data_IF_730680773182
#
_entry.id   IF_730680773182
#
_cell.length_a   1.000
_cell.length_b   1.000
_cell.length_c   1.000
_cell.angle_alpha   90.00
_cell.angle_beta   90.00
_cell.angle_gamma   90.00
#
_symmetry.space_group_name_H-M   'P 1'
#
loop_
_entity.id
_entity.type
_entity.pdbx_description
1 polymer ?
#
# COMPACT_ATOMS: atom_id res chain seq x y z
N UNK A 1 -9.79 -29.49 -9.99
CA UNK A 1 -10.58 -28.74 -8.48
C UNK A 1 -9.36 -27.51 -8.64
N UNK A 2 -10.12 -26.29 -8.81
CA UNK A 2 -9.68 -24.91 -8.66
C UNK A 2 -9.47 -24.84 -7.39
N UNK A 3 -8.64 -25.15 -6.71
CA UNK A 3 -8.56 -24.45 -5.20
C UNK A 3 -8.55 -22.81 -5.54
N UNK A 4 -10.22 -22.14 -5.63
CA UNK A 4 -10.40 -20.64 -5.00
C UNK A 4 -9.83 -20.22 -4.00
N UNK A 5 -8.77 -19.15 -4.16
CA UNK A 5 -8.54 -18.75 -3.29
C UNK A 5 -9.54 -18.35 -2.35
N UNK A 6 -9.63 -18.52 -1.43
CA UNK A 6 -11.10 -18.17 -0.99
C UNK A 6 -10.81 -17.19 0.24
N UNK A 7 -10.57 -15.82 -0.61
CA UNK A 7 -10.55 -14.58 -0.20
C UNK A 7 -12.10 -14.12 -0.76
N UNK A 8 -12.77 -13.84 -0.04
CA UNK A 8 -14.46 -13.12 -0.60
C UNK A 8 -13.52 -11.81 -1.22
N UNK A 9 -14.71 -10.82 -2.27
CA UNK A 9 -14.07 -9.64 -2.51
C UNK A 9 -14.04 -8.70 -1.37
N UNK A 10 -15.08 -8.77 -0.23
CA UNK A 10 -14.78 -7.80 0.55
C UNK A 10 -13.62 -8.12 1.51
N UNK A 11 -12.90 -9.14 1.53
CA UNK A 11 -11.40 -9.25 1.99
C UNK A 11 -10.62 -8.31 1.57
N UNK A 12 -10.63 -8.71 0.33
CA UNK A 12 -9.78 -7.85 -0.83
C UNK A 12 -10.10 -6.62 -0.31
N UNK A 13 -10.83 -6.13 -0.47
CA UNK A 13 -11.35 -4.49 -0.12
C UNK A 13 -10.95 -4.26 1.07
N UNK A 14 -11.11 -4.67 2.22
CA UNK A 14 -10.79 -4.28 3.33
C UNK A 14 -8.85 -4.71 3.43
N UNK A 15 -8.14 -5.51 2.36
CA UNK A 15 -6.69 -5.84 2.61
C UNK A 15 -6.77 -3.76 1.55
N UNK A 16 -6.79 -3.84 0.70
CA UNK A 16 -6.99 -2.61 -0.16
C UNK A 16 -7.13 -0.99 1.03
N UNK A 17 -7.56 -1.48 1.89
CA UNK A 17 -8.00 -0.14 2.85
C UNK A 17 -6.96 -0.09 4.03
N UNK A 18 -6.44 -1.59 4.49
CA UNK A 18 -5.15 -1.55 5.31
C UNK A 18 -3.76 -1.01 4.60
N UNK A 19 -3.73 -1.18 3.28
CA UNK A 19 -2.81 -0.45 2.21
C UNK A 19 -2.78 1.35 2.45
N UNK A 20 -4.04 1.27 2.09
CA UNK A 20 -4.27 2.75 2.48
C UNK A 20 -3.88 3.33 3.71
N UNK A 21 -3.82 2.97 4.73
CA UNK A 21 -3.91 3.40 6.25
C UNK A 21 -1.82 3.30 6.57
N UNK A 22 -1.50 1.93 5.25
CA UNK A 22 -0.26 1.90 5.50
C UNK A 22 0.69 3.47 4.63
N UNK A 23 0.08 3.75 3.76
CA UNK A 23 0.47 4.51 2.83
C UNK A 23 0.87 6.06 3.86
N UNK A 24 -0.57 6.27 4.65
CA UNK A 24 -0.50 7.43 5.60
C UNK A 24 0.58 7.72 6.20
N UNK A 25 1.06 6.50 6.96
CA UNK A 25 2.01 6.18 7.89
C UNK A 25 3.19 6.31 7.38
N UNK A 26 3.31 6.31 5.91
CA UNK A 26 4.86 6.83 5.48
C UNK A 26 5.23 7.53 5.06
N UNK A 27 4.30 9.06 5.60
CA UNK A 27 4.01 10.47 5.85
C UNK A 27 5.77 10.53 5.87
N UNK A 28 6.78 11.02 5.19
CA UNK A 28 8.20 11.25 5.41
C UNK A 28 8.24 13.29 5.92
N UNK A 29 7.14 14.25 6.05
CA UNK A 29 7.37 15.20 6.35
C UNK A 29 7.96 15.44 7.66
N UNK A 30 7.91 14.22 8.64
CA UNK A 30 8.49 14.36 9.97
C UNK A 30 9.79 14.61 10.01
N UNK A 31 10.53 13.56 8.64
CA UNK A 31 11.99 14.11 8.91
C UNK A 31 12.66 15.25 8.62
N UNK A 32 11.55 16.43 7.73
CA UNK A 32 11.98 17.61 7.63
C UNK A 32 12.22 18.70 8.79
N UNK A 33 12.13 17.94 9.30
CA UNK A 33 12.48 18.50 11.05
C UNK A 33 13.49 18.06 12.14
N UNK A 34 14.29 17.18 11.15
CA UNK A 34 15.11 15.96 11.98
C UNK A 34 16.44 16.67 12.18
N UNK A 35 16.83 17.04 11.12
CA UNK A 35 18.30 17.53 10.37
C UNK A 35 18.42 18.74 11.00
N UNK A 36 17.24 19.99 11.34
CA UNK A 36 17.62 20.78 11.42
C UNK A 36 17.20 20.74 13.51
N UNK A 37 16.75 19.70 14.05
CA UNK A 37 16.70 19.78 15.66
C UNK A 37 18.17 19.46 16.05
N UNK A 38 19.15 18.40 15.25
CA UNK A 38 20.31 17.93 15.66
C UNK A 38 21.34 19.25 15.13
N UNK A 39 21.34 20.24 14.48
CA UNK A 39 22.39 21.42 13.94
C UNK A 39 22.66 22.26 15.22
N UNK A 40 21.18 22.26 16.05
CA UNK A 40 21.34 22.68 17.67
C UNK A 40 22.48 22.67 18.28
N UNK A 41 23.21 21.66 18.31
CA UNK A 41 24.19 20.77 19.01
C UNK A 41 25.61 21.19 18.46
N UNK A 42 25.59 21.87 17.25
CA UNK A 42 26.85 22.10 16.61
C UNK A 42 27.82 21.13 15.76
N UNK A 43 27.83 19.82 16.04
CA UNK A 43 28.41 18.69 15.71
C UNK A 43 28.05 18.70 14.13
N UNK A 44 28.67 19.04 13.62
CA UNK A 44 28.66 18.64 12.19
C UNK A 44 28.99 17.15 11.45
N UNK A 45 29.50 16.52 12.41
CA UNK A 45 29.87 14.71 12.14
C UNK A 45 28.37 14.36 12.40
N UNK A 46 27.81 14.79 13.34
CA UNK A 46 26.67 14.23 13.56
C UNK A 46 24.94 14.87 12.65
N UNK A 47 25.49 16.06 12.42
CA UNK A 47 24.61 16.75 11.78
C UNK A 47 24.66 16.29 10.33
N UNK A 48 25.95 15.44 9.52
CA UNK A 48 26.07 15.12 8.34
C UNK A 48 25.46 13.64 8.53
N UNK A 49 25.46 12.64 9.89
CA UNK A 49 24.89 11.22 9.60
C UNK A 49 23.48 11.63 10.15
N UNK A 50 23.24 12.14 10.44
CA UNK A 50 21.51 12.85 10.89
C UNK A 50 20.98 12.95 9.18
N UNK A 51 21.50 13.91 8.64
CA UNK A 51 20.83 14.12 7.33
C UNK A 51 21.07 13.04 6.47
N UNK A 52 21.98 12.07 6.49
CA UNK A 52 22.36 10.70 5.10
C UNK A 52 21.30 9.89 6.05
N UNK A 53 20.95 9.86 7.43
CA UNK A 53 20.24 8.71 7.63
C UNK A 53 18.53 9.45 7.15
N UNK A 54 18.27 10.64 7.09
CA UNK A 54 16.75 11.20 7.02
C UNK A 54 16.90 10.92 5.52
N UNK A 55 17.54 10.75 4.68
CA UNK A 55 17.73 10.69 2.84
C UNK A 55 17.68 9.43 2.58
N UNK A 56 18.19 8.36 3.30
CA UNK A 56 17.67 6.61 3.61
C UNK A 56 16.56 6.30 3.73
N UNK A 57 15.75 7.49 4.85
CA UNK A 57 14.38 7.23 5.50
C UNK A 57 13.70 7.67 3.97
N UNK A 58 14.03 8.30 3.71
CA UNK A 58 12.89 9.37 2.05
C UNK A 58 13.11 8.21 1.27
N UNK A 59 14.11 7.67 0.88
CA UNK A 59 14.51 6.50 -0.36
C UNK A 59 13.35 5.40 0.36
N UNK A 60 13.56 4.63 1.40
CA UNK A 60 12.70 3.61 1.92
C UNK A 60 11.60 3.80 1.76
N UNK A 61 11.13 4.95 2.20
CA UNK A 61 9.61 5.34 2.16
C UNK A 61 8.93 5.46 0.46
N UNK A 62 9.74 5.88 0.09
CA UNK A 62 9.67 5.90 -1.54
C UNK A 62 8.95 4.88 -1.97
N UNK A 63 10.28 3.85 -1.55
CA UNK A 63 10.15 2.63 -2.24
C UNK A 63 9.01 1.83 -1.65
N UNK A 64 8.64 1.99 -0.64
CA UNK A 64 7.39 0.92 0.05
C UNK A 64 6.41 1.68 -0.08
N UNK A 65 6.30 2.91 -0.53
CA UNK A 65 4.85 3.67 -0.98
C UNK A 65 4.80 3.40 -2.20
N UNK A 66 5.75 3.16 -3.44
CA UNK A 66 5.73 2.43 -4.68
C UNK A 66 5.38 0.56 -4.53
N UNK A 67 5.74 0.09 -3.77
CA UNK A 67 5.28 -1.19 -3.53
C UNK A 67 3.92 -1.65 -3.03
N UNK A 68 3.65 -0.74 -1.86
CA UNK A 68 2.19 -1.18 -1.45
C UNK A 68 0.98 -0.33 -2.12
N UNK A 69 1.52 0.27 -2.95
CA UNK A 69 0.65 1.34 -4.29
C UNK A 69 0.37 0.32 -5.23
N UNK A 70 1.32 -0.44 -6.02
CA UNK A 70 1.16 -1.65 -6.66
C UNK A 70 0.41 -2.52 -6.39
N UNK A 71 0.41 -3.22 -4.56
CA UNK A 71 -0.07 -4.44 -3.96
C UNK A 71 -1.49 -4.00 -3.73
N UNK A 72 -2.12 -2.98 -3.83
CA UNK A 72 -3.14 -2.25 -3.91
C UNK A 72 -3.90 -2.45 -5.02
N UNK A 73 -3.62 -1.51 -6.26
CA UNK A 73 -4.01 -1.86 -7.53
C UNK A 73 -4.14 -3.26 -7.83
N UNK A 74 -3.31 -4.08 -7.61
CA UNK A 74 -3.53 -5.73 -7.90
C UNK A 74 -4.44 -6.32 -7.12
N UNK A 75 -4.86 -5.76 -6.09
CA UNK A 75 -6.11 -6.32 -5.12
C UNK A 75 -7.26 -5.40 -5.53
N UNK A 76 -7.36 -4.40 -6.06
CA UNK A 76 -8.24 -3.85 -6.65
C UNK A 76 -8.89 -4.34 -7.64
N UNK A 77 -7.93 -4.47 -8.79
CA UNK A 77 -8.00 -4.96 -10.00
C UNK A 77 -8.65 -6.72 -10.36
N UNK A 78 -8.34 -7.50 -8.80
CA UNK A 78 -8.53 -9.30 -8.87
C UNK A 78 -9.86 -8.86 -7.73
N UNK A 79 -10.57 -8.19 -7.09
CA UNK A 79 -11.81 -7.43 -6.70
C UNK A 79 -13.03 -7.45 -7.92
N UNK A 80 -12.49 -6.42 -8.96
CA UNK A 80 -13.31 -6.15 -9.96
C UNK A 80 -13.51 -7.51 -11.03
N UNK A 81 -12.17 -8.26 -11.11
CA UNK A 81 -12.76 -9.51 -12.19
C UNK A 81 -13.70 -10.80 -11.30
N UNK A 82 -13.42 -10.69 -9.93
CA UNK A 82 -14.28 -11.54 -9.06
C UNK A 82 -15.59 -11.27 -9.08
N UNK A 83 -16.02 -9.91 -9.08
CA UNK A 83 -17.75 -9.58 -8.74
C UNK A 83 -18.08 -9.62 -10.55
N UNK A 84 -17.16 -9.06 -11.40
CA UNK A 84 -17.37 -9.75 -12.90
C UNK A 84 -17.67 -10.80 -13.18
N UNK A 85 -17.35 -12.15 -12.62
CA UNK A 85 -17.00 -13.35 -12.78
C UNK A 85 -18.75 -13.63 -12.27
N UNK A 86 -18.82 -13.52 -11.08
CA UNK A 86 -20.08 -13.23 -10.12
C UNK A 86 -21.50 -12.82 -10.66
N UNK A 87 -21.67 -11.73 -10.93
CA UNK A 87 -22.61 -11.30 -12.02
C UNK A 87 -22.56 -11.89 -13.56
N UNK A 88 -21.73 -12.55 -14.20
CA UNK A 88 -21.74 -12.84 -15.30
C UNK A 88 -22.33 -14.62 -15.19
N UNK A 89 -21.98 -15.40 -13.56
CA UNK A 89 -22.53 -16.60 -13.44
C UNK A 89 -24.30 -16.55 -13.01
N UNK A 90 -24.41 -14.82 -12.27
CA UNK A 90 -25.66 -14.90 -12.06
C UNK A 90 -26.66 -14.73 -13.15
N UNK A 91 -26.16 -14.28 -14.02
CA UNK A 91 -26.98 -14.08 -15.89
C UNK A 91 -26.97 -15.50 -16.15
N UNK A 92 -25.71 -16.27 -16.45
CA UNK A 92 -25.82 -17.96 -16.66
C UNK A 92 -26.79 -18.79 -16.11
N UNK A 93 -26.91 -18.67 -14.98
CA UNK A 93 -28.10 -19.39 -14.35
C UNK A 93 -29.25 -19.02 -14.33
N UNK A 94 -29.64 -18.02 -14.30
CA UNK A 94 -30.74 -17.23 -15.03
C UNK A 94 -31.38 -17.41 -16.35
N UNK A 95 -30.44 -17.60 -17.17
CA UNK A 95 -30.92 -17.91 -18.66
C UNK A 95 -30.86 -19.52 -18.44
N UNK A 96 -30.33 -20.43 -16.95
CA UNK A 96 -30.27 -21.88 -17.55
C UNK A 96 -31.94 -22.48 -17.11
N UNK A 97 -32.39 -21.37 -15.73
CA UNK A 97 -33.31 -21.85 -15.11
C UNK A 97 -34.70 -21.06 -16.26
N UNK A 98 -34.74 -20.76 -17.31
CA UNK A 98 -35.63 -20.96 -18.45
C UNK A 98 -35.60 -21.49 -19.44
#
# INVERSE_FOLDING_TARGET
MWGALDAEPSSLDRATGHLGEILTKLDTRALDDVVPSVDVYGDAALTSKVRDFADLARIAATALRERVGLTGSALQDTAMLFRGMELDNEAAIRRAGR
#
